data_IF_915612279454
#
_entry.id   IF_915612279454
#
_cell.length_a   1.000
_cell.length_b   1.000
_cell.length_c   1.000
_cell.angle_alpha   90.00
_cell.angle_beta   90.00
_cell.angle_gamma   90.00
#
_symmetry.space_group_name_H-M   'P 1'
#
loop_
_entity.id
_entity.type
_entity.pdbx_description
1 polymer ?
#
# COMPACT_ATOMS: atom_id res chain seq x y z
N UNK A 1 10.11 -20.38 -4.62
CA UNK A 1 8.97 -19.58 -5.14
C UNK A 1 7.26 -19.88 -4.88
N UNK A 2 6.53 -19.04 -5.42
CA UNK A 2 5.33 -19.42 -5.17
C UNK A 2 4.66 -20.69 -6.61
N UNK A 3 4.32 -21.15 -6.28
CA UNK A 3 4.29 -22.28 -7.74
C UNK A 3 2.29 -22.48 -7.74
N UNK A 4 2.71 -21.64 -9.41
CA UNK A 4 1.45 -21.36 -9.91
C UNK A 4 0.83 -22.39 -10.34
N UNK A 5 -0.76 -22.34 -10.44
CA UNK A 5 -1.49 -23.32 -10.68
C UNK A 5 -1.26 -23.74 -12.54
N UNK A 6 -0.97 -23.30 -13.56
CA UNK A 6 -0.21 -22.93 -14.58
C UNK A 6 0.97 -24.35 -14.49
N UNK A 7 1.73 -23.97 -13.83
CA UNK A 7 3.13 -24.45 -13.79
C UNK A 7 2.88 -26.27 -13.11
N UNK A 8 1.92 -25.86 -12.26
CA UNK A 8 1.82 -27.21 -11.61
C UNK A 8 0.84 -28.05 -13.17
N UNK A 9 -0.02 -27.76 -13.79
CA UNK A 9 -0.74 -28.29 -15.27
C UNK A 9 0.55 -29.03 -15.80
N UNK A 10 1.72 -27.75 -16.23
CA UNK A 10 2.97 -28.47 -17.09
C UNK A 10 3.28 -30.09 -16.75
N UNK A 11 3.64 -29.35 -15.09
CA UNK A 11 4.53 -30.21 -14.71
C UNK A 11 3.94 -31.67 -14.29
N UNK A 12 2.61 -31.86 -13.79
CA UNK A 12 1.45 -32.72 -14.30
C UNK A 12 1.84 -33.68 -15.71
N UNK A 13 1.98 -32.86 -17.09
CA UNK A 13 1.90 -33.29 -18.09
C UNK A 13 0.52 -33.09 -19.11
N UNK A 14 0.02 -31.46 -18.29
CA UNK A 14 -1.61 -31.14 -18.62
C UNK A 14 -1.16 -30.00 -19.66
N UNK A 15 -1.38 -30.27 -20.95
CA UNK A 15 -1.16 -28.72 -22.05
C UNK A 15 -2.33 -28.02 -21.95
N UNK A 16 -2.02 -26.65 -21.72
CA UNK A 16 -3.01 -26.11 -21.32
C UNK A 16 -2.76 -24.56 -22.73
N UNK A 17 -3.57 -24.36 -23.95
CA UNK A 17 -3.65 -23.62 -24.61
C UNK A 17 -4.76 -22.60 -24.07
N UNK A 18 -3.65 -21.42 -23.89
CA UNK A 18 -4.48 -19.85 -23.88
C UNK A 18 -5.09 -19.58 -24.91
N UNK A 19 -6.76 -19.15 -24.96
CA UNK A 19 -7.43 -18.43 -24.87
C UNK A 19 -7.74 -16.50 -24.47
N UNK A 20 -8.13 -16.48 -25.12
CA UNK A 20 -8.65 -15.28 -25.17
C UNK A 20 -10.59 -14.80 -24.51
N UNK A 21 -10.24 -15.99 -23.54
CA UNK A 21 -12.20 -15.12 -22.74
C UNK A 21 -11.46 -14.41 -21.20
N UNK A 22 -12.42 -13.31 -21.52
CA UNK A 22 -12.34 -12.47 -20.28
C UNK A 22 -13.35 -12.42 -19.34
N UNK A 23 -12.92 -13.55 -18.36
CA UNK A 23 -13.98 -13.23 -17.02
C UNK A 23 -14.49 -11.69 -16.52
N UNK A 24 -15.90 -11.75 -15.71
CA UNK A 24 -15.86 -10.22 -15.55
C UNK A 24 -15.91 -10.44 -14.13
N UNK A 25 -15.98 -11.85 -13.46
CA UNK A 25 -16.08 -12.13 -12.00
C UNK A 25 -15.07 -12.02 -11.40
N UNK A 26 -15.08 -11.23 -10.46
CA UNK A 26 -13.47 -10.49 -9.87
C UNK A 26 -12.52 -11.61 -9.32
N UNK A 27 -10.97 -11.57 -9.81
CA UNK A 27 -10.52 -13.00 -9.32
C UNK A 27 -10.52 -14.54 -9.86
N UNK A 28 -11.39 -14.45 -10.85
CA UNK A 28 -11.81 -15.72 -11.89
C UNK A 28 -10.93 -15.70 -12.90
N UNK A 29 -9.92 -16.20 -13.63
CA UNK A 29 -9.67 -16.17 -14.46
C UNK A 29 -9.81 -17.43 -15.26
N UNK A 30 -9.93 -17.33 -17.02
CA UNK A 30 -9.71 -18.69 -17.84
C UNK A 30 -8.06 -18.74 -18.14
N UNK A 31 -7.51 -19.78 -17.52
CA UNK A 31 -6.04 -20.37 -18.03
C UNK A 31 -5.94 -20.57 -19.41
N UNK A 32 -7.05 -21.42 -20.29
CA UNK A 32 -6.87 -22.52 -21.12
C UNK A 32 -7.86 -22.90 -21.53
N UNK A 33 -7.72 -23.83 -22.89
CA UNK A 33 -8.38 -25.17 -22.72
C UNK A 33 -7.24 -26.13 -22.74
N UNK A 34 -7.69 -27.37 -22.34
CA UNK A 34 -6.84 -28.58 -22.01
C UNK A 34 -6.38 -28.68 -23.21
N UNK A 35 -5.33 -28.80 -23.75
CA UNK A 35 -5.40 -29.22 -25.24
C UNK A 35 -4.60 -30.93 -25.61
N UNK A 36 -3.95 -31.47 -24.22
CA UNK A 36 -3.31 -32.42 -24.55
C UNK A 36 -3.36 -32.98 -22.80
N UNK A 37 -3.15 -34.53 -22.46
CA UNK A 37 -3.02 -34.67 -21.50
C UNK A 37 -1.73 -36.10 -21.82
N UNK A 38 -0.70 -35.85 -21.52
CA UNK A 38 0.65 -36.59 -21.58
C UNK A 38 0.41 -38.13 -20.45
N UNK A 39 -0.08 -37.73 -19.52
CA UNK A 39 0.15 -39.03 -18.54
C UNK A 39 -1.45 -39.05 -17.92
N UNK A 40 -1.74 -40.27 -18.69
CA UNK A 40 -3.67 -40.86 -17.94
C UNK A 40 -3.47 -41.43 -16.63
N UNK A 41 -1.77 -40.96 -15.94
CA UNK A 41 -2.15 -41.56 -14.66
C UNK A 41 -1.91 -40.13 -13.79
N UNK A 42 -1.70 -38.93 -14.26
CA UNK A 42 -2.43 -38.03 -13.55
C UNK A 42 -3.29 -37.64 -12.94
N UNK A 43 -4.48 -38.57 -12.63
CA UNK A 43 -5.55 -38.03 -11.82
C UNK A 43 -6.27 -37.17 -11.83
N UNK A 44 -5.72 -36.59 -13.44
CA UNK A 44 -7.05 -35.00 -14.04
C UNK A 44 -8.20 -35.71 -14.03
N UNK A 45 -9.15 -34.45 -13.23
CA UNK A 45 -10.83 -35.21 -13.29
C UNK A 45 -11.73 -34.67 -14.37
N UNK A 46 -10.70 -34.65 -15.69
CA UNK A 46 -11.41 -33.51 -16.33
C UNK A 46 -10.86 -34.20 -17.89
N UNK A 47 -11.43 -34.16 -19.10
CA UNK A 47 -11.02 -34.55 -20.38
C UNK A 47 -10.27 -33.52 -21.25
N UNK A 48 -9.73 -33.70 -22.30
CA UNK A 48 -9.31 -32.64 -23.52
C UNK A 48 -10.74 -31.83 -24.27
N UNK A 49 -10.51 -30.91 -24.00
CA UNK A 49 -11.66 -30.14 -24.48
C UNK A 49 -11.96 -28.83 -23.34
N UNK A 50 -12.22 -29.10 -21.93
CA UNK A 50 -12.20 -28.88 -20.44
C UNK A 50 -11.79 -27.62 -20.75
N UNK A 51 -12.36 -26.45 -20.03
CA UNK A 51 -12.15 -25.12 -20.14
C UNK A 51 -11.39 -25.06 -18.68
N UNK A 52 -10.10 -24.43 -18.28
CA UNK A 52 -9.47 -24.37 -17.00
C UNK A 52 -9.82 -23.02 -16.67
N UNK A 53 -10.24 -22.68 -15.38
CA UNK A 53 -10.53 -21.71 -14.34
C UNK A 53 -9.61 -21.68 -13.42
N UNK A 54 -9.13 -20.68 -12.72
CA UNK A 54 -8.56 -20.37 -11.98
C UNK A 54 -9.27 -19.71 -10.87
N UNK A 55 -9.94 -19.52 -9.81
CA UNK A 55 -10.41 -18.84 -8.97
C UNK A 55 -8.92 -18.24 -7.57
N UNK A 56 -7.90 -17.26 -8.07
CA UNK A 56 -6.90 -16.50 -7.27
C UNK A 56 -7.30 -16.83 -5.88
N UNK A 57 -6.43 -16.44 -4.68
CA UNK A 57 -6.10 -16.35 -3.23
C UNK A 57 -6.86 -15.05 -3.11
N UNK A 58 -7.97 -15.45 -2.27
CA UNK A 58 -8.87 -14.03 -2.07
C UNK A 58 -9.40 -13.57 -0.58
N UNK A 59 -9.72 -13.08 0.23
CA UNK A 59 -10.55 -12.93 1.55
C UNK A 59 -12.06 -13.17 0.56
N UNK A 60 -12.95 -12.84 -0.11
CA UNK A 60 -14.41 -13.31 0.18
C UNK A 60 -14.31 -14.98 -0.86
N UNK A 61 -15.52 -15.42 -0.02
CA UNK A 61 -15.59 -17.04 -0.46
C UNK A 61 -16.13 -17.02 -2.12
N UNK A 62 -15.88 -18.19 -2.69
CA UNK A 62 -17.01 -18.32 -3.67
C UNK A 62 -18.81 -19.15 -3.43
N UNK A 63 -19.63 -17.93 -3.65
CA UNK A 63 -20.66 -18.76 -2.76
C UNK A 63 -21.28 -18.80 -4.43
N UNK A 64 -22.51 -19.05 -4.26
CA UNK A 64 -23.46 -19.40 -5.32
C UNK A 64 -23.99 -18.02 -6.25
N UNK A 65 -23.78 -16.64 -5.57
CA UNK A 65 -24.00 -15.69 -6.54
C UNK A 65 -22.85 -15.25 -7.14
N UNK A 66 -21.85 -15.60 -7.02
CA UNK A 66 -20.20 -15.10 -8.01
C UNK A 66 -20.02 -16.17 -9.08
N UNK A 67 -20.76 -18.02 -8.49
CA UNK A 67 -20.84 -18.74 -9.36
C UNK A 67 -21.27 -18.48 -10.54
N UNK A 68 -22.81 -18.38 -9.73
CA UNK A 68 -23.83 -17.73 -11.13
C UNK A 68 -23.27 -16.64 -11.87
N UNK A 69 -23.13 -15.15 -11.43
CA UNK A 69 -22.24 -14.03 -12.26
C UNK A 69 -21.23 -15.50 -13.08
N UNK A 70 -20.36 -15.67 -12.84
CA UNK A 70 -19.14 -16.18 -13.58
C UNK A 70 -19.72 -17.12 -14.59
N UNK A 71 -20.96 -17.95 -14.57
CA UNK A 71 -21.88 -18.39 -15.62
C UNK A 71 -22.37 -17.50 -16.33
N UNK A 72 -22.83 -16.72 -16.08
CA UNK A 72 -23.18 -15.81 -17.59
C UNK A 72 -21.98 -15.31 -18.30
N UNK A 73 -20.82 -15.18 -18.25
CA UNK A 73 -19.37 -15.23 -19.00
C UNK A 73 -18.98 -16.66 -19.61
N UNK A 74 -19.26 -17.51 -19.24
CA UNK A 74 -18.79 -18.78 -19.22
C UNK A 74 -19.26 -18.97 -20.43
N UNK A 75 -18.15 -19.77 -21.52
CA UNK A 75 -18.71 -20.68 -22.87
C UNK A 75 -19.16 -21.67 -22.73
N UNK A 76 -20.18 -22.30 -23.61
CA UNK A 76 -20.51 -23.71 -23.10
C UNK A 76 -19.54 -24.38 -23.51
N UNK A 77 -19.66 -25.78 -22.63
CA UNK A 77 -19.16 -27.01 -22.47
C UNK A 77 -18.95 -27.25 -21.10
N UNK A 78 -17.65 -28.04 -21.13
CA UNK A 78 -16.98 -28.44 -20.19
C UNK A 78 -16.08 -27.47 -19.33
N UNK A 79 -16.19 -27.45 -18.39
CA UNK A 79 -15.04 -26.16 -17.36
C UNK A 79 -14.97 -27.17 -16.02
N UNK A 80 -13.44 -27.03 -15.99
CA UNK A 80 -12.71 -27.22 -14.45
C UNK A 80 -12.48 -26.02 -13.34
N UNK A 81 -12.83 -25.75 -12.53
CA UNK A 81 -12.97 -24.22 -11.78
C UNK A 81 -12.09 -25.16 -10.39
N UNK A 82 -10.35 -24.33 -10.38
CA UNK A 82 -9.68 -25.01 -8.96
C UNK A 82 -10.07 -23.41 -8.50
N UNK A 83 -10.03 -23.78 -7.28
CA UNK A 83 -10.43 -22.21 -6.60
C UNK A 83 -9.65 -22.56 -5.29
N UNK A 84 -8.92 -21.44 -4.83
CA UNK A 84 -7.96 -21.33 -3.50
C UNK A 84 -8.80 -20.36 -2.72
N UNK A 85 -10.27 -20.15 -2.65
CA UNK A 85 -10.75 -19.47 -1.98
C UNK A 85 -11.98 -20.35 -1.65
N UNK A 86 -12.03 -20.09 -0.02
CA UNK A 86 -13.35 -20.96 0.51
C UNK A 86 -14.85 -20.92 -0.60
N UNK A 87 -14.87 -22.35 -0.61
CA UNK A 87 -16.21 -22.66 -1.18
C UNK A 87 -17.29 -22.85 -0.20
N UNK A 88 -18.81 -21.70 -0.35
CA UNK A 88 -19.31 -21.38 0.71
C UNK A 88 -21.12 -21.75 -0.25
N UNK A 89 -22.00 -22.67 0.31
CA UNK A 89 -23.26 -22.62 0.11
C UNK A 89 -23.48 -23.06 -1.12
N UNK A 90 -22.43 -24.07 -1.77
CA UNK A 90 -23.21 -24.60 -3.35
C UNK A 90 -23.84 -26.11 -3.66
N UNK A 91 -24.62 -26.62 -2.41
CA UNK A 91 -25.48 -27.57 -2.50
C UNK A 91 -26.38 -27.20 -3.29
N UNK A 92 -26.89 -26.59 -4.34
CA UNK A 92 -27.91 -26.51 -5.23
C UNK A 92 -27.34 -26.08 -6.73
N UNK A 93 -26.19 -26.14 -7.27
CA UNK A 93 -25.90 -25.47 -8.35
C UNK A 93 -26.74 -26.59 -9.54
N UNK A 94 -27.73 -26.60 -9.45
CA UNK A 94 -28.38 -27.14 -10.92
C UNK A 94 -28.02 -25.74 -11.91
N UNK A 95 -26.56 -25.80 -12.55
CA UNK A 95 -26.69 -24.98 -13.45
C UNK A 95 -27.29 -25.71 -14.92
N UNK A 96 -27.24 -24.62 -15.43
CA UNK A 96 -28.32 -24.98 -16.87
C UNK A 96 -27.40 -25.76 -17.55
N UNK A 97 -28.16 -26.62 -18.72
CA UNK A 97 -27.53 -27.78 -18.81
C UNK A 97 -26.24 -27.54 -20.48
N UNK A 98 -26.05 -26.59 -20.30
CA UNK A 98 -25.11 -26.08 -21.28
C UNK A 98 -23.75 -26.09 -20.60
N UNK A 99 -23.66 -26.36 -19.16
CA UNK A 99 -21.98 -25.76 -18.72
C UNK A 99 -21.90 -27.17 -17.85
N UNK A 100 -21.11 -28.25 -18.22
CA UNK A 100 -20.43 -29.18 -17.23
C UNK A 100 -19.35 -28.57 -16.37
N UNK A 101 -20.06 -28.42 -15.15
CA UNK A 101 -18.95 -27.78 -14.21
C UNK A 101 -17.98 -29.03 -13.31
N UNK A 102 -16.57 -29.03 -13.26
CA UNK A 102 -16.32 -29.43 -12.30
C UNK A 102 -15.09 -28.36 -11.23
N UNK A 103 -15.96 -28.27 -9.66
CA UNK A 103 -15.43 -27.57 -9.26
C UNK A 103 -14.68 -28.00 -8.15
N UNK A 104 -13.36 -27.47 -8.07
CA UNK A 104 -12.55 -28.11 -6.60
C UNK A 104 -12.19 -26.73 -6.09
N UNK A 105 -11.88 -27.00 -4.40
CA UNK A 105 -11.65 -26.00 -3.78
C UNK A 105 -10.14 -26.79 -2.86
N UNK A 106 -10.28 -26.23 -2.03
CA UNK A 106 -8.25 -26.14 -1.61
C UNK A 106 -8.47 -27.92 -1.23
N UNK A 107 -9.30 -27.91 -0.67
CA UNK A 107 -9.09 -29.87 -0.06
C UNK A 107 -8.98 -30.85 -1.31
N UNK A 108 -9.66 -30.85 -2.52
CA UNK A 108 -9.39 -31.75 -3.67
C UNK A 108 -8.05 -31.58 -4.48
N UNK A 109 -7.92 -30.15 -4.52
CA UNK A 109 -6.58 -29.64 -4.46
C UNK A 109 -5.36 -30.08 -4.43
N UNK A 110 -5.28 -29.79 -2.65
CA UNK A 110 -4.50 -30.20 -1.45
C UNK A 110 -4.30 -31.61 -1.84
N UNK A 111 -5.28 -32.58 -2.34
CA UNK A 111 -5.31 -33.94 -1.77
C UNK A 111 -4.46 -34.67 -3.32
N UNK A 112 -5.03 -33.84 -4.51
CA UNK A 112 -4.59 -34.24 -5.92
C UNK A 112 -3.00 -33.87 -6.10
N UNK A 113 -2.64 -32.65 -5.25
CA UNK A 113 -1.13 -32.45 -5.49
C UNK A 113 -0.31 -33.44 -4.46
N UNK A 114 -0.90 -33.99 -3.00
CA UNK A 114 -0.43 -34.53 -2.35
C UNK A 114 -0.25 -35.80 -2.95
N UNK A 115 -0.95 -36.33 -3.54
CA UNK A 115 -0.75 -37.55 -4.81
C UNK A 115 -0.21 -37.77 -5.46
N UNK A 116 0.07 -36.56 -6.01
CA UNK A 116 1.39 -36.43 -7.45
C UNK A 116 2.45 -36.03 -6.52
N UNK A 117 2.78 -35.57 -5.58
CA UNK A 117 3.88 -35.67 -4.80
C UNK A 117 4.59 -36.98 -4.47
N UNK A 118 3.64 -37.80 -3.38
CA UNK A 118 4.02 -39.11 -3.29
C UNK A 118 4.21 -39.90 -4.14
N UNK A 119 3.58 -39.90 -5.13
CA UNK A 119 4.08 -40.31 -6.52
C UNK A 119 4.99 -40.57 -7.43
N UNK A 120 5.65 -39.48 -6.62
CA UNK A 120 6.91 -38.83 -7.24
C UNK A 120 7.22 -38.14 -8.64
N UNK A 121 5.44 -37.69 -8.68
CA UNK A 121 5.33 -36.59 -10.45
C UNK A 121 5.93 -35.27 -10.15
N UNK A 122 5.65 -34.65 -8.98
CA UNK A 122 5.83 -33.54 -8.66
C UNK A 122 7.65 -33.28 -7.83
N UNK A 123 8.26 -33.16 -8.04
CA UNK A 123 9.25 -33.11 -7.55
C UNK A 123 9.59 -31.72 -6.34
N UNK A 124 9.42 -31.45 -5.15
CA UNK A 124 9.52 -30.55 -4.18
C UNK A 124 11.25 -30.24 -4.22
N UNK A 125 11.73 -29.01 -4.73
CA UNK A 125 12.86 -28.58 -5.23
C UNK A 125 12.88 -27.29 -3.40
N UNK A 126 12.81 -27.96 -2.23
CA UNK A 126 13.13 -27.63 -1.15
C UNK A 126 14.79 -26.21 -1.14
N UNK A 127 14.34 -25.51 -2.04
CA UNK A 127 15.62 -24.15 -2.18
C UNK A 127 15.58 -23.65 -1.03
N UNK A 128 16.55 -24.09 0.16
CA UNK A 128 17.11 -22.68 1.40
C UNK A 128 17.33 -21.87 0.91
N UNK A 129 15.99 -21.01 0.75
CA UNK A 129 15.75 -19.19 0.15
C UNK A 129 14.71 -18.89 1.54
N UNK A 130 15.46 -17.72 2.00
CA UNK A 130 14.81 -17.01 3.30
C UNK A 130 13.31 -17.25 3.10
N UNK A 131 13.29 -17.44 3.89
CA UNK A 131 11.34 -17.61 4.28
C UNK A 131 10.10 -16.49 3.46
N UNK A 132 9.95 -16.51 1.93
CA UNK A 132 8.87 -15.75 1.82
C UNK A 132 8.00 -16.22 2.70
N UNK A 133 6.93 -15.19 3.08
CA UNK A 133 6.11 -15.32 4.50
C UNK A 133 5.41 -16.14 4.21
N UNK A 134 5.13 -17.43 4.64
CA UNK A 134 4.12 -18.86 5.06
C UNK A 134 3.04 -18.19 6.06
N UNK A 135 2.38 -18.86 6.18
CA UNK A 135 1.10 -18.51 7.14
C UNK A 135 1.83 -18.19 8.31
N UNK A 136 3.03 -18.48 9.20
CA UNK A 136 4.26 -17.40 10.25
C UNK A 136 4.07 -16.31 10.10
N UNK A 137 4.34 -15.44 8.75
CA UNK A 137 3.59 -14.03 8.12
C UNK A 137 2.74 -13.12 9.23
N UNK A 138 1.33 -13.98 9.27
CA UNK A 138 -0.11 -13.65 10.17
C UNK A 138 0.42 -13.19 11.63
N UNK A 139 0.93 -14.25 11.80
CA UNK A 139 1.60 -13.98 13.36
C UNK A 139 2.79 -13.21 13.63
N UNK A 140 3.49 -12.58 12.83
CA UNK A 140 4.77 -11.66 12.77
C UNK A 140 3.82 -10.35 12.55
N UNK A 141 2.63 -10.45 11.21
CA UNK A 141 2.18 -9.47 11.11
C UNK A 141 0.91 -8.57 11.84
N UNK A 142 0.55 -9.15 13.13
CA UNK A 142 -0.40 -8.59 14.10
C UNK A 142 0.65 -8.39 15.08
N UNK A 143 2.62 -8.67 15.31
CA UNK A 143 2.98 -8.49 15.95
C UNK A 143 3.86 -7.28 15.74
N UNK A 144 3.93 -6.65 14.43
CA UNK A 144 4.63 -5.55 13.93
C UNK A 144 3.19 -4.42 14.31
N UNK A 145 1.98 -4.24 14.08
CA UNK A 145 0.57 -3.10 14.21
C UNK A 145 1.17 -2.63 15.41
N UNK A 146 1.78 -2.03 16.40
CA UNK A 146 1.70 -1.22 17.75
C UNK A 146 0.36 -0.37 17.12
N UNK A 147 -0.84 -0.69 18.70
CA UNK A 147 -1.39 0.50 18.78
C UNK A 147 -1.03 1.63 18.62
N UNK A 148 -1.70 2.86 17.98
CA UNK A 148 -1.06 4.11 17.78
C UNK A 148 -1.26 5.12 19.43
N UNK A 149 0.06 6.30 19.43
CA UNK A 149 0.01 6.48 20.69
C UNK A 149 -1.38 7.12 20.92
N UNK A 150 -1.83 7.11 22.28
CA UNK A 150 -2.96 7.92 22.45
C UNK A 150 -3.63 9.24 21.89
N UNK A 151 -2.34 10.02 21.36
CA UNK A 151 -1.91 11.44 21.44
C UNK A 151 -2.12 11.40 20.04
N UNK A 152 -1.72 10.80 19.33
CA UNK A 152 -1.19 10.76 17.82
C UNK A 152 -2.54 10.90 17.37
N UNK A 153 -1.60 11.84 15.71
CA UNK A 153 -3.01 12.45 15.11
C UNK A 153 -2.23 12.07 13.85
N UNK A 154 -2.99 11.06 12.76
CA UNK A 154 -2.27 10.85 11.28
C UNK A 154 -2.85 12.10 9.91
N UNK A 155 -2.19 11.84 9.00
CA UNK A 155 -2.42 12.75 8.07
C UNK A 155 -3.27 12.17 7.00
N UNK A 156 -3.87 13.08 6.10
CA UNK A 156 -4.52 12.37 5.08
C UNK A 156 -3.29 12.34 3.88
N UNK A 157 -3.20 11.35 3.14
CA UNK A 157 -3.03 11.42 2.47
C UNK A 157 -2.68 12.80 1.10
N UNK A 158 -1.87 13.29 0.68
CA UNK A 158 -2.11 14.38 -0.79
C UNK A 158 -1.87 13.69 -1.60
N UNK A 159 -0.93 12.17 -1.99
CA UNK A 159 -0.64 11.95 -2.79
C UNK A 159 -1.87 11.00 -3.25
N UNK A 160 -2.53 10.92 -4.70
CA UNK A 160 -3.04 9.76 -4.90
C UNK A 160 -2.00 8.56 -5.88
N UNK A 161 -2.42 7.68 -4.48
CA UNK A 161 -1.23 6.82 -5.27
C UNK A 161 -1.38 6.02 -6.71
N UNK A 162 -2.82 5.66 -7.07
CA UNK A 162 -2.93 5.18 -8.25
C UNK A 162 -3.00 5.64 -9.14
N UNK A 163 -3.07 7.17 -9.08
CA UNK A 163 -2.52 8.32 -10.36
C UNK A 163 -0.84 8.13 -10.50
N UNK A 164 -0.53 8.05 -9.24
CA UNK A 164 0.66 7.91 -9.24
C UNK A 164 1.61 6.91 -10.00
N UNK A 165 1.04 5.63 -9.43
CA UNK A 165 1.20 4.50 -10.38
C UNK A 165 1.33 4.33 -11.71
N UNK A 166 0.00 4.43 -12.15
CA UNK A 166 -0.31 5.07 -13.61
C UNK A 166 0.46 5.65 -13.97
N UNK A 167 0.70 6.66 -13.77
CA UNK A 167 1.85 7.71 -14.61
C UNK A 167 2.89 7.06 -14.74
N UNK A 168 3.30 5.77 -14.16
CA UNK A 168 5.06 5.35 -14.01
C UNK A 168 4.60 4.05 -14.53
N UNK A 169 3.70 3.65 -14.97
CA UNK A 169 3.73 1.99 -15.77
C UNK A 169 3.50 1.18 -14.60
N UNK A 170 2.97 1.60 -13.58
CA UNK A 170 3.37 0.22 -12.54
C UNK A 170 2.02 -0.10 -11.58
N UNK A 171 0.63 -0.34 -12.21
CA UNK A 171 -0.65 -0.38 -11.88
C UNK A 171 -1.05 -1.95 -11.23
N UNK A 172 0.11 -2.53 -11.56
CA UNK A 172 0.21 -3.76 -11.35
C UNK A 172 0.84 -4.32 -9.82
N UNK A 173 1.65 -3.44 -9.50
CA UNK A 173 2.40 -3.68 -8.33
C UNK A 173 1.47 -4.00 -7.08
N UNK A 174 2.05 -4.69 -5.74
CA UNK A 174 1.82 -4.99 -5.10
C UNK A 174 2.57 -3.98 -3.84
N UNK A 175 1.18 -3.64 -3.25
CA UNK A 175 0.89 -1.93 -2.63
C UNK A 175 0.72 -2.57 -0.71
N UNK A 176 1.52 -2.50 -0.24
CA UNK A 176 0.71 -1.89 1.44
C UNK A 176 0.94 -0.72 2.08
N UNK A 177 -0.33 0.09 2.20
CA UNK A 177 -0.55 0.95 3.03
C UNK A 177 0.36 0.67 4.37
N UNK A 178 1.26 2.17 4.78
CA UNK A 178 1.94 1.86 6.23
C UNK A 178 1.88 3.51 6.91
N UNK A 179 2.17 3.70 8.14
CA UNK A 179 2.26 4.88 8.99
C UNK A 179 3.85 5.19 8.94
N UNK A 180 4.20 6.31 8.77
CA UNK A 180 5.72 6.36 8.91
C UNK A 180 5.36 7.72 10.42
N UNK A 181 6.26 7.45 11.44
CA UNK A 181 6.46 8.05 12.52
C UNK A 181 6.90 9.43 12.05
N UNK A 182 6.38 10.60 12.76
CA UNK A 182 6.92 11.97 13.05
C UNK A 182 6.67 12.36 13.81
N UNK A 183 7.27 13.82 14.14
CA UNK A 183 6.74 14.96 15.07
C UNK A 183 5.76 15.90 15.25
N UNK A 184 5.12 16.51 15.53
CA UNK A 184 4.65 17.68 15.21
C UNK A 184 4.39 18.85 16.01
N UNK A 185 5.24 19.60 16.11
CA UNK A 185 6.00 20.77 16.82
C UNK A 185 4.98 21.76 16.88
N UNK A 186 4.49 22.25 18.20
CA UNK A 186 3.47 23.61 18.61
C UNK A 186 4.89 24.25 18.99
N UNK A 187 5.11 25.52 18.29
CA UNK A 187 5.75 26.85 18.80
C UNK A 187 5.04 27.98 19.21
N UNK A 188 5.23 28.46 20.36
CA UNK A 188 4.97 29.74 20.54
C UNK A 188 6.00 30.66 21.26
N UNK A 189 5.89 31.84 20.37
CA UNK A 189 6.70 32.69 20.49
C UNK A 189 6.54 33.96 19.86
N UNK A 190 7.39 35.22 19.45
CA UNK A 190 7.24 36.41 18.48
C UNK A 190 8.21 36.62 17.55
N UNK A 191 7.45 37.61 17.01
CA UNK A 191 7.87 38.06 15.45
C UNK A 191 8.19 38.79 15.54
N UNK A 192 9.93 39.49 15.26
CA UNK A 192 10.32 40.89 15.41
C UNK A 192 10.37 41.43 14.16
N UNK A 193 9.45 42.54 14.27
CA UNK A 193 9.26 43.58 12.44
C UNK A 193 10.13 44.79 12.72
N UNK A 194 10.35 45.37 12.01
CA UNK A 194 11.06 46.74 11.92
C UNK A 194 10.23 47.39 13.67
N UNK A 195 11.41 48.19 13.72
CA UNK A 195 11.00 49.63 15.28
C UNK A 195 10.82 48.73 16.67
N UNK A 196 11.21 47.64 16.66
CA UNK A 196 10.99 46.89 17.33
C UNK A 196 9.62 46.40 17.81
N UNK A 197 8.89 46.75 16.84
CA UNK A 197 7.38 46.09 16.83
C UNK A 197 7.52 43.95 17.18
N UNK A 198 6.74 43.66 18.49
CA UNK A 198 7.04 42.00 18.71
C UNK A 198 5.70 41.67 18.45
N UNK A 199 5.37 40.57 17.58
CA UNK A 199 3.83 39.97 17.52
C UNK A 199 3.82 38.47 18.24
N UNK A 200 2.97 38.57 19.06
CA UNK A 200 2.62 36.92 19.46
C UNK A 200 2.52 36.23 18.32
N UNK A 201 3.16 34.75 18.02
CA UNK A 201 2.54 33.83 17.12
C UNK A 201 2.73 32.53 17.73
N UNK A 202 1.41 31.61 16.78
CA UNK A 202 2.43 30.11 17.35
C UNK A 202 2.03 29.04 15.93
N UNK A 203 2.83 28.37 15.38
CA UNK A 203 3.43 27.85 14.25
C UNK A 203 2.99 26.13 14.82
N UNK A 204 2.37 25.55 13.58
CA UNK A 204 2.73 24.11 13.93
C UNK A 204 3.24 23.49 12.89
N UNK A 205 4.78 22.55 13.19
CA UNK A 205 5.29 22.15 12.16
C UNK A 205 5.44 20.76 12.26
N UNK A 206 6.06 20.23 10.91
CA UNK A 206 6.09 18.68 10.93
C UNK A 206 7.20 18.94 10.68
N UNK A 207 7.67 17.81 11.67
CA UNK A 207 9.14 16.91 11.22
C UNK A 207 8.94 15.35 10.94
N UNK A 208 9.48 15.41 9.72
CA UNK A 208 9.80 13.97 8.84
C UNK A 208 10.95 13.57 8.98
N UNK A 209 10.98 12.48 9.65
CA UNK A 209 12.75 12.15 9.95
C UNK A 209 12.87 11.54 8.65
N UNK A 210 11.97 10.81 7.64
CA UNK A 210 12.42 10.21 6.68
C UNK A 210 12.55 10.98 5.23
N UNK A 211 12.26 12.21 5.15
CA UNK A 211 12.65 13.20 4.08
C UNK A 211 13.75 14.03 5.09
N UNK A 212 14.09 14.00 6.30
CA UNK A 212 15.09 15.07 7.05
C UNK A 212 14.36 16.58 6.88
N UNK A 213 13.02 16.71 6.99
CA UNK A 213 12.44 18.05 6.60
C UNK A 213 11.76 18.61 7.99
N UNK A 214 11.87 19.70 8.05
CA UNK A 214 10.88 20.41 8.95
C UNK A 214 9.89 21.25 7.73
N UNK A 215 8.45 21.45 8.09
CA UNK A 215 7.72 21.89 7.23
C UNK A 215 6.86 22.58 8.40
N UNK A 216 6.27 23.49 7.61
CA UNK A 216 4.93 24.02 8.18
C UNK A 216 3.89 23.34 7.55
N UNK A 217 2.99 22.42 9.01
CA UNK A 217 1.60 21.37 8.49
C UNK A 217 0.52 22.19 8.23
N UNK A 218 0.86 23.58 7.96
CA UNK A 218 -0.16 24.33 6.33
C UNK A 218 -1.53 23.26 5.91
N UNK A 219 -1.98 23.31 5.33
CA UNK A 219 -3.03 22.83 4.97
C UNK A 219 -3.13 21.08 4.70
N UNK A 220 -2.23 20.30 5.72
CA UNK A 220 -2.06 19.02 5.83
C UNK A 220 -3.69 18.79 6.78
N UNK A 221 -4.64 17.97 6.15
CA UNK A 221 -5.95 17.73 6.62
C UNK A 221 -5.09 16.73 7.78
N UNK A 222 -5.96 16.45 8.91
CA UNK A 222 -5.85 15.03 9.74
C UNK A 222 -6.85 13.96 9.44
N UNK A 223 -6.19 12.91 9.45
CA UNK A 223 -7.70 11.67 9.10
C UNK A 223 -8.53 11.89 10.70
N UNK A 224 -9.80 11.82 10.37
CA UNK A 224 -10.70 11.32 11.47
C UNK A 224 -10.60 10.72 12.23
N UNK A 225 -9.95 9.79 12.14
CA UNK A 225 -9.33 8.55 12.77
C UNK A 225 -7.93 7.93 12.52
N UNK A 226 -7.07 7.36 13.45
CA UNK A 226 -5.40 6.87 13.24
C UNK A 226 -5.98 5.40 13.05
N UNK A 227 -5.68 5.22 11.66
CA UNK A 227 -6.27 3.57 11.57
C UNK A 227 -4.53 2.81 12.36
N UNK A 228 -5.30 1.57 12.31
CA UNK A 228 -3.90 0.42 13.02
C UNK A 228 -2.95 0.04 11.71
N UNK A 229 -2.72 0.43 11.28
CA UNK A 229 -1.34 0.00 9.98
C UNK A 229 -0.28 -0.42 11.00
N UNK A 230 0.75 -0.99 10.12
CA UNK A 230 1.88 -1.29 10.55
C UNK A 230 2.57 0.34 10.33
N UNK A 231 3.50 0.48 11.94
CA UNK A 231 3.93 1.63 11.72
C UNK A 231 5.77 2.04 11.67
N UNK A 232 6.36 2.51 11.02
CA UNK A 232 7.59 2.59 10.30
C UNK A 232 8.57 3.52 11.44
N UNK A 233 9.47 3.52 12.36
CA UNK A 233 9.90 4.54 13.08
C UNK A 233 11.03 4.75 12.52
N UNK A 234 11.57 5.86 12.62
CA UNK A 234 12.55 6.83 12.20
C UNK A 234 14.01 6.30 13.25
N UNK A 235 15.65 6.17 12.45
CA UNK A 235 16.50 5.51 13.17
C UNK A 235 17.01 6.65 14.09
N UNK A 236 16.56 7.94 14.01
CA UNK A 236 16.98 9.35 14.29
C UNK A 236 15.82 10.06 14.18
N UNK A 237 16.13 11.24 15.69
CA UNK A 237 15.22 12.30 15.65
C UNK A 237 16.26 13.61 15.87
N UNK A 238 15.11 14.62 15.28
CA UNK A 238 16.08 15.46 15.56
C UNK A 238 16.03 16.57 16.86
N UNK A 239 17.13 16.95 17.44
CA UNK A 239 17.19 17.35 18.90
C UNK A 239 16.15 18.75 19.29
N UNK A 240 15.55 19.67 20.17
CA UNK A 240 15.10 20.67 19.88
C UNK A 240 16.17 21.63 19.87
N UNK A 241 17.15 21.70 20.10
CA UNK A 241 18.17 22.46 19.85
C UNK A 241 18.58 22.66 17.65
N UNK A 242 18.51 21.44 17.72
CA UNK A 242 18.63 21.22 15.88
C UNK A 242 17.31 21.91 15.47
N UNK A 243 15.76 21.61 15.84
CA UNK A 243 14.57 22.25 15.89
C UNK A 243 14.25 23.58 15.55
N UNK A 244 15.13 24.07 16.72
CA UNK A 244 15.03 25.55 17.27
C UNK A 244 16.15 26.33 15.76
N UNK A 245 17.07 25.52 15.51
CA UNK A 245 18.00 26.11 14.58
C UNK A 245 17.11 26.11 13.30
N UNK A 246 16.39 25.64 12.87
CA UNK A 246 15.90 25.18 11.68
C UNK A 246 14.32 26.13 11.69
N UNK A 247 14.00 27.06 13.06
CA UNK A 247 13.19 27.92 12.76
C UNK A 247 12.86 29.25 11.95
N UNK A 248 14.08 29.89 11.84
CA UNK A 248 14.36 30.84 10.75
C UNK A 248 13.63 30.61 9.37
N UNK A 249 13.67 29.03 9.08
CA UNK A 249 13.91 28.56 7.56
C UNK A 249 12.40 28.95 7.63
N UNK A 250 11.67 28.23 8.60
CA UNK A 250 10.12 27.53 8.42
C UNK A 250 9.07 28.52 8.90
N UNK A 251 9.33 29.82 10.05
CA UNK A 251 8.65 30.57 10.95
C UNK A 251 8.92 32.04 10.62
N UNK A 252 9.77 32.32 9.88
CA UNK A 252 10.24 34.19 9.21
C UNK A 252 9.45 34.55 8.12
N UNK A 253 8.78 35.65 8.25
CA UNK A 253 7.50 35.95 7.09
C UNK A 253 8.43 37.08 6.23
N UNK A 254 7.80 37.63 5.06
CA UNK A 254 8.34 38.98 4.46
C UNK A 254 6.95 39.24 4.06
N UNK A 255 7.02 40.82 4.88
CA UNK A 255 5.86 41.35 5.08
C UNK A 255 5.39 42.45 4.20
N UNK A 256 4.64 43.82 3.68
CA UNK A 256 4.68 44.83 3.30
C UNK A 256 4.44 45.94 4.57
N UNK A 257 5.50 46.39 4.66
CA UNK A 257 5.69 47.80 5.81
C UNK A 257 5.57 48.87 5.58
N UNK A 258 4.69 50.11 6.12
CA UNK A 258 4.28 51.24 5.00
C UNK A 258 4.93 51.68 6.15
N UNK A 259 5.76 52.90 5.69
CA UNK A 259 6.64 53.96 5.96
C UNK A 259 5.65 55.35 5.30
N UNK A 260 5.37 56.58 6.37
CA UNK A 260 5.03 57.47 5.95
C UNK A 260 6.23 58.79 6.78
N UNK A 261 6.29 59.21 5.66
CA UNK A 261 7.88 60.41 6.20
C UNK A 261 6.91 61.54 5.79
N UNK A 262 6.50 62.41 6.99
CA UNK A 262 6.47 63.83 6.62
C UNK A 262 7.61 64.95 6.38
N UNK A 263 7.16 65.03 4.77
CA UNK A 263 8.03 66.06 4.58
C UNK A 263 7.52 67.28 4.13
N UNK A 264 8.14 68.64 4.49
CA UNK A 264 7.68 69.92 4.28
C UNK A 264 6.92 70.41 3.00
N UNK A 265 6.70 69.26 2.18
CA UNK A 265 6.01 69.62 0.57
C UNK A 265 4.63 68.57 0.34
N UNK A 266 4.32 67.77 1.81
CA UNK A 266 3.48 66.58 1.37
C UNK A 266 3.55 65.68 2.47
N UNK A 267 2.55 64.35 2.30
CA UNK A 267 2.96 63.00 3.23
C UNK A 267 3.22 62.30 1.87
N UNK A 268 4.19 61.65 1.76
CA UNK A 268 5.33 59.99 0.95
C UNK A 268 5.07 59.36 1.76
N UNK A 269 3.51 57.96 1.03
CA UNK A 269 3.78 56.76 1.49
C UNK A 269 4.43 56.13 0.68
N UNK A 270 5.54 55.23 1.25
CA UNK A 270 6.36 53.80 0.40
C UNK A 270 5.57 52.70 0.85
N UNK A 271 5.82 51.70 0.59
CA UNK A 271 5.35 50.48 0.69
C UNK A 271 7.14 49.66 0.51
N UNK A 272 7.53 49.09 1.54
CA UNK A 272 9.08 48.43 1.84
C UNK A 272 8.72 46.98 2.72
N UNK A 273 9.19 46.17 1.65
CA UNK A 273 9.21 44.75 2.23
C UNK A 273 10.30 44.70 3.52
N UNK A 274 9.80 43.93 4.78
CA UNK A 274 10.37 43.97 6.04
C UNK A 274 10.42 42.14 6.19
N UNK A 275 11.43 41.85 6.98
CA UNK A 275 11.54 40.48 7.68
C UNK A 275 11.04 40.19 8.69
N UNK A 276 9.99 39.83 9.23
CA UNK A 276 9.36 39.18 10.67
C UNK A 276 9.99 38.39 11.02
N UNK A 277 11.31 38.28 11.89
CA UNK A 277 12.24 37.45 12.11
C UNK A 277 11.84 36.63 13.90
N UNK A 278 11.75 35.41 13.64
CA UNK A 278 11.14 34.77 14.80
C UNK A 278 12.39 35.00 16.11
N UNK A 279 11.70 35.25 17.11
CA UNK A 279 12.83 35.13 18.17
C UNK A 279 13.22 33.98 19.33
N UNK A 280 14.32 33.22 18.34
CA UNK A 280 14.32 32.01 18.96
C UNK A 280 14.33 31.39 19.84
N UNK A 281 15.35 32.08 20.54
CA UNK A 281 15.87 31.70 21.87
C UNK A 281 14.32 31.74 23.07
N UNK A 282 13.49 32.52 23.32
CA UNK A 282 12.64 32.62 23.81
C UNK A 282 11.52 31.84 23.46
N UNK A 283 11.53 30.73 22.23
CA UNK A 283 10.10 30.07 21.86
C UNK A 283 9.94 29.19 22.62
N UNK A 284 9.21 28.74 23.31
CA UNK A 284 8.58 27.70 23.88
C UNK A 284 8.02 26.66 22.86
N UNK A 285 8.50 25.46 22.80
CA UNK A 285 8.02 24.41 21.70
C UNK A 285 8.16 22.94 22.50
N UNK A 286 7.05 22.83 22.36
CA UNK A 286 6.25 21.07 22.41
C UNK A 286 6.40 20.60 21.16
N UNK A 287 6.15 18.81 21.24
CA UNK A 287 6.32 17.92 20.32
C UNK A 287 5.00 17.20 20.84
N UNK A 288 4.15 16.45 19.78
CA UNK A 288 2.81 15.92 19.83
C UNK A 288 3.46 14.47 18.93
N UNK A 289 3.41 13.35 19.02
CA UNK A 289 3.42 12.59 17.86
C UNK A 289 2.56 12.68 16.62
N UNK A 290 2.73 12.43 15.69
CA UNK A 290 2.15 12.13 14.36
C UNK A 290 2.53 11.55 13.39
N UNK A 291 1.74 11.05 12.76
CA UNK A 291 1.42 9.23 12.07
C UNK A 291 1.54 9.89 10.14
N UNK A 292 2.46 9.89 9.30
CA UNK A 292 2.34 10.18 8.21
C UNK A 292 2.14 9.18 7.30
N UNK A 293 1.13 9.32 6.40
CA UNK A 293 0.46 8.40 5.23
C UNK A 293 1.84 8.04 4.25
N UNK A 294 2.09 6.52 4.42
CA UNK A 294 2.95 6.13 3.25
C UNK A 294 2.66 4.35 2.72
N UNK A 295 3.30 4.07 1.25
CA UNK A 295 2.77 2.67 0.88
C UNK A 295 4.31 2.20 0.47
N UNK A 296 3.99 0.47 1.38
CA UNK A 296 5.34 -0.45 0.72
C UNK A 296 5.24 -0.94 -0.51
N UNK A 297 5.49 -0.47 -1.56
CA UNK A 297 5.52 -1.28 -3.12
C UNK A 297 6.78 -1.57 -3.11
N UNK A 298 6.57 -3.02 -3.96
CA UNK A 298 7.12 -3.66 -4.25
C UNK A 298 8.01 -4.24 -5.45
N UNK A 299 8.92 -3.24 -6.07
CA UNK A 299 9.47 -2.64 -7.32
C UNK A 299 10.61 -4.17 -8.10
N UNK A 300 9.80 -4.25 -9.32
CA UNK A 300 10.70 -5.36 -10.15
C UNK A 300 12.51 -4.52 -9.56
N UNK A 301 13.06 -6.06 -9.41
CA UNK A 301 14.86 -5.65 -9.01
C UNK A 301 15.16 -4.86 -8.08
N UNK A 302 14.31 -4.19 -7.15
CA UNK A 302 14.60 -3.16 -6.41
C UNK A 302 14.53 -3.45 -4.93
N UNK A 303 13.12 -4.81 -5.08
CA UNK A 303 12.59 -4.88 -3.70
C UNK A 303 11.56 -3.80 -3.30
N UNK A 304 11.28 -4.13 -2.09
CA UNK A 304 10.28 -3.37 -1.07
C UNK A 304 10.79 -1.95 -1.13
N UNK A 305 10.45 -0.87 -1.58
CA UNK A 305 10.70 0.89 -1.00
C UNK A 305 9.26 1.34 -0.57
N UNK A 306 9.72 2.46 0.15
CA UNK A 306 8.82 3.55 0.56
C UNK A 306 8.30 4.36 -0.79
N UNK A 307 6.89 4.54 -0.80
CA UNK A 307 6.41 6.14 -1.33
C UNK A 307 5.58 6.75 -0.40
N UNK A 308 6.37 8.15 -0.48
CA UNK A 308 6.17 8.97 0.43
C UNK A 308 4.68 9.70 0.85
N UNK A 309 3.62 9.25 1.15
CA UNK A 309 2.23 9.90 1.35
C UNK A 309 1.74 11.59 1.39
N UNK A 310 2.99 12.33 1.22
CA UNK A 310 2.84 13.92 1.15
C UNK A 310 3.52 14.08 0.11
N UNK A 311 4.89 13.71 -0.28
CA UNK A 311 5.52 13.85 -1.50
C UNK A 311 6.12 13.30 -2.43
N UNK A 312 5.44 11.83 -2.41
CA UNK A 312 5.47 10.88 -3.62
C UNK A 312 6.38 10.44 -3.75
N UNK A 313 7.52 11.28 -3.01
CA UNK A 313 9.16 10.46 -3.28
C UNK A 313 9.17 9.10 -3.34
N UNK A 314 10.08 8.21 -3.39
CA UNK A 314 10.50 6.84 -3.08
C UNK A 314 11.70 7.21 -2.04
N UNK A 315 11.31 6.32 -1.13
CA UNK A 315 12.53 6.41 -0.02
C UNK A 315 13.07 4.61 0.24
N UNK A 316 14.02 4.83 0.37
CA UNK A 316 14.70 3.18 0.93
C UNK A 316 14.32 2.83 2.20
N UNK A 317 13.69 1.79 2.73
CA UNK A 317 13.37 1.15 3.67
C UNK A 317 14.76 1.66 4.73
N UNK A 318 14.30 2.02 5.78
CA UNK A 318 15.53 1.86 6.41
C UNK A 318 16.35 0.16 6.77
N UNK A 319 17.41 -0.16 7.02
CA UNK A 319 17.92 -1.54 6.82
C UNK A 319 17.70 -1.55 8.60
N UNK A 320 17.34 -2.54 8.61
CA UNK A 320 17.03 -3.25 9.93
C UNK A 320 18.60 -3.72 10.52
N UNK A 321 19.29 -2.83 11.25
CA UNK A 321 20.01 -3.59 12.02
C UNK A 321 19.85 -4.97 12.92
#
# INVERSE_FOLDING_TARGET
MTVSLPAILKELGIGVKSISIISRTPGINCLGIIESISNSSAGCPVDVGTHVWHAQPGWAPIDRMELERWMVDAPDGSHWLVSERKLIDLDRTTGPNRIGLVLWGSEELSNWLGQAILAGRIRLQLDETPASPSIGGISNRAEKSKPPPPDATAIKPKVKLTEWLSQRGYERLQVRPILLEGRSWHIDGHLLGPEGNKEKHRWTLLEDPFSSQLTRMGDAEPLPFVPQLEQISPTSWKTIEMVRSELPSVCEERRHWRVSQSAAGGEVQGSILHWWRIEEKVAEMTSSPILIPGWQVDFPGNGWMIVHGLSGEILNLPQSG
#
